data_IF_935457077579
#
_entry.id   IF_935457077579
#
_cell.length_a   1.000
_cell.length_b   1.000
_cell.length_c   1.000
_cell.angle_alpha   90.00
_cell.angle_beta   90.00
_cell.angle_gamma   90.00
#
_symmetry.space_group_name_H-M   'P 1'
#
loop_
_entity.id
_entity.type
_entity.pdbx_description
1 polymer ?
#
# COMPACT_ATOMS: atom_id res chain seq x y z
N UNK A 1 11.59 -8.83 3.75
CA UNK A 1 10.80 -9.40 4.72
C UNK A 1 9.34 -9.31 3.84
N UNK A 2 8.60 -10.70 3.92
CA UNK A 2 7.86 -10.96 3.00
C UNK A 2 6.11 -9.77 3.24
N UNK A 3 5.55 -8.86 1.96
CA UNK A 3 4.10 -8.22 2.46
C UNK A 3 3.42 -8.71 1.51
N UNK A 4 2.07 -8.94 1.79
CA UNK A 4 0.77 -9.29 0.81
C UNK A 4 0.02 -8.10 0.53
N UNK A 5 0.83 -7.39 -0.63
CA UNK A 5 -0.26 -6.39 -1.74
C UNK A 5 -2.20 -7.31 -1.52
N UNK A 6 -2.16 -7.71 -2.01
CA UNK A 6 -3.34 -8.73 -2.08
C UNK A 6 -5.00 -8.32 -1.47
N UNK A 7 -3.93 -8.15 -0.14
CA UNK A 7 -5.26 -7.70 1.02
C UNK A 7 -5.94 -6.76 0.76
N UNK A 8 -7.47 -7.29 0.61
CA UNK A 8 -8.72 -6.10 0.90
C UNK A 8 -8.62 -5.04 1.87
N UNK A 9 -9.02 -3.94 1.70
CA UNK A 9 -9.26 -2.92 2.61
C UNK A 9 -10.84 -3.16 2.82
N UNK A 10 -11.44 -2.99 4.40
CA UNK A 10 -12.72 -3.19 4.57
C UNK A 10 -13.31 -1.80 5.21
N UNK A 11 -14.30 -2.06 5.14
CA UNK A 11 -15.22 -0.81 5.71
C UNK A 11 -15.39 -1.09 7.38
N UNK A 12 -15.79 -0.25 7.76
CA UNK A 12 -16.30 -0.08 9.36
C UNK A 12 -17.61 -1.73 9.60
N UNK A 13 -18.50 -1.91 8.98
CA UNK A 13 -18.83 -3.32 8.59
C UNK A 13 -18.54 -4.81 8.82
N UNK A 14 -17.11 -4.47 8.32
CA UNK A 14 -16.05 -5.78 7.76
C UNK A 14 -16.37 -6.07 6.40
N UNK A 15 -17.61 -5.07 5.71
CA UNK A 15 -17.20 -5.78 3.77
C UNK A 15 -16.10 -5.23 2.92
N UNK A 16 -16.07 -5.44 1.96
CA UNK A 16 -14.87 -5.01 1.11
C UNK A 16 -14.87 -3.87 0.87
N UNK A 17 -13.94 -2.23 1.18
CA UNK A 17 -14.43 -1.42 0.26
C UNK A 17 -14.36 -1.47 -0.99
N UNK A 18 -14.47 -0.68 -2.07
CA UNK A 18 -14.45 -0.10 -3.42
C UNK A 18 -14.22 1.10 -4.23
N UNK A 19 -12.79 1.23 -4.54
CA UNK A 19 -12.93 2.27 -5.47
C UNK A 19 -13.23 2.53 -7.08
N UNK A 20 -13.53 1.11 -7.61
CA UNK A 20 -14.12 0.83 -8.57
C UNK A 20 -14.72 -0.57 -9.07
N UNK A 21 -15.09 0.01 -10.30
CA UNK A 21 -16.22 -1.12 -10.74
C UNK A 21 -15.59 -1.64 -11.82
N UNK A 22 -15.73 -2.72 -12.16
CA UNK A 22 -15.67 -4.08 -13.60
C UNK A 22 -16.39 -3.16 -14.75
N UNK A 23 -16.64 -3.83 -15.74
CA UNK A 23 -17.41 -3.29 -17.16
C UNK A 23 -18.49 -3.91 -17.02
N UNK A 24 -18.87 -5.01 -15.79
CA UNK A 24 -20.63 -5.21 -15.86
C UNK A 24 -21.10 -4.44 -14.49
N UNK A 25 -20.42 -3.25 -13.94
CA UNK A 25 -20.87 -2.65 -13.04
C UNK A 25 -20.84 -3.15 -11.58
N UNK A 26 -20.34 -4.21 -11.28
CA UNK A 26 -20.00 -4.85 -10.11
C UNK A 26 -18.48 -4.34 -9.24
N UNK A 27 -19.16 -4.22 -7.70
CA UNK A 27 -17.99 -3.10 -7.53
C UNK A 27 -16.71 -4.22 -7.34
N UNK A 28 -15.23 -3.65 -7.35
CA UNK A 28 -14.15 -4.47 -7.21
C UNK A 28 -13.33 -4.17 -5.83
N UNK A 29 -13.06 -5.54 -5.05
CA UNK A 29 -12.57 -5.08 -4.29
C UNK A 29 -11.73 -4.35 -3.72
N UNK A 30 -11.03 -2.86 -3.20
CA UNK A 30 -9.85 -2.34 -3.34
C UNK A 30 -8.93 -2.83 -2.51
N UNK A 31 -7.67 -3.06 -2.69
CA UNK A 31 -6.71 -3.77 -2.24
C UNK A 31 -5.42 -2.92 -1.64
N UNK A 32 -4.44 -3.43 -0.48
CA UNK A 32 -3.49 -2.60 -0.53
C UNK A 32 -2.05 -2.37 -1.25
N UNK A 33 -2.51 -3.36 -3.20
CA UNK A 33 -2.09 -3.04 -3.72
C UNK A 33 -2.23 -1.86 -4.69
N UNK A 34 -3.61 -1.41 -4.49
CA UNK A 34 -4.11 -0.56 -5.23
C UNK A 34 -3.83 0.95 -4.66
N UNK A 35 -3.77 1.14 -3.46
CA UNK A 35 -3.31 2.31 -2.79
C UNK A 35 -1.62 2.48 -2.88
N UNK A 36 -0.31 1.71 -2.79
CA UNK A 36 0.52 1.30 -2.91
C UNK A 36 0.75 2.00 -4.42
N UNK A 37 0.18 1.37 -5.38
CA UNK A 37 0.38 2.32 -6.59
C UNK A 37 0.11 2.71 -6.89
N UNK A 38 -0.90 4.04 -6.75
CA UNK A 38 -1.54 4.68 -6.78
C UNK A 38 -0.59 6.32 -6.01
N UNK A 39 -0.12 5.51 -4.87
CA UNK A 39 0.21 6.83 -4.26
C UNK A 39 1.77 6.68 -4.62
N UNK A 40 2.18 5.72 -4.70
CA UNK A 40 3.54 5.88 -5.29
C UNK A 40 4.14 6.64 -6.96
N UNK A 41 3.24 6.28 -7.66
CA UNK A 41 2.77 7.02 -8.87
C UNK A 41 2.13 8.25 -8.75
N UNK A 42 2.15 9.07 -7.72
CA UNK A 42 1.02 10.39 -7.66
C UNK A 42 1.90 11.14 -7.34
N UNK A 43 1.61 12.91 -7.49
CA UNK A 43 2.91 13.44 -7.05
C UNK A 43 2.86 13.75 -5.86
N UNK A 44 4.10 14.16 -5.31
CA UNK A 44 5.00 14.16 -4.08
C UNK A 44 4.21 15.47 -3.84
N UNK A 45 3.40 15.79 -2.65
CA UNK A 45 3.17 16.92 -1.81
C UNK A 45 3.87 17.08 -0.57
N UNK A 46 3.66 17.97 -0.56
CA UNK A 46 5.25 18.63 1.07
C UNK A 46 4.19 19.91 1.72
N UNK A 47 4.13 19.86 2.88
CA UNK A 47 3.15 21.31 3.17
C UNK A 47 1.81 21.84 2.23
N UNK A 48 1.51 20.53 0.98
CA UNK A 48 0.22 21.35 0.40
C UNK A 48 0.29 21.19 -0.95
N UNK A 49 2.02 21.64 -1.16
CA UNK A 49 2.24 21.81 -2.51
C UNK A 49 3.73 21.03 -3.56
N UNK A 50 3.20 21.35 -4.85
CA UNK A 50 3.71 19.71 -5.04
C UNK A 50 5.36 19.91 -5.06
N UNK A 51 5.79 19.40 -4.96
CA UNK A 51 7.62 18.43 -5.18
C UNK A 51 8.05 18.03 -5.93
N UNK A 52 9.11 18.57 -6.77
CA UNK A 52 9.53 17.37 -7.48
C UNK A 52 10.52 16.81 -6.98
N UNK A 53 9.90 15.17 -6.89
CA UNK A 53 11.45 14.32 -6.55
C UNK A 53 12.40 14.63 -7.94
N UNK A 54 13.77 13.76 -6.68
CA UNK A 54 14.77 13.47 -7.78
C UNK A 54 14.34 12.27 -8.97
N UNK A 55 14.83 12.42 -10.08
CA UNK A 55 14.93 11.08 -11.24
C UNK A 55 15.49 9.69 -10.54
N UNK A 56 15.98 9.77 -9.83
CA UNK A 56 16.62 8.03 -9.10
C UNK A 56 14.80 8.17 -8.20
N UNK A 57 14.66 9.17 -7.12
CA UNK A 57 13.67 8.50 -6.37
C UNK A 57 12.18 8.37 -7.19
N UNK A 58 12.03 9.00 -8.28
CA UNK A 58 10.93 8.64 -9.21
C UNK A 58 11.01 7.30 -10.17
N UNK A 59 12.32 7.06 -10.57
CA UNK A 59 12.67 5.32 -11.14
C UNK A 59 12.62 4.01 -9.61
N UNK A 60 12.71 4.92 -8.45
CA UNK A 60 12.64 4.11 -7.74
C UNK A 60 11.34 3.80 -6.80
N UNK A 61 10.44 4.68 -7.06
CA UNK A 61 8.90 4.61 -6.72
C UNK A 61 8.50 3.77 -7.67
N UNK A 62 8.78 3.89 -9.18
CA UNK A 62 7.91 2.83 -10.54
C UNK A 62 8.49 1.33 -10.10
N UNK A 63 9.71 1.40 -10.57
CA UNK A 63 9.76 0.26 -9.96
C UNK A 63 9.28 -0.88 -8.95
N UNK A 64 9.35 -0.07 -7.85
CA UNK A 64 8.37 -0.69 -6.39
C UNK A 64 6.75 -0.65 -7.28
N UNK A 65 6.54 0.29 -7.85
CA UNK A 65 4.67 0.28 -8.49
C UNK A 65 4.70 -0.79 -9.07
N UNK A 66 5.51 -1.09 -9.96
CA UNK A 66 5.67 -1.93 -11.24
C UNK A 66 5.78 -3.18 -10.09
N UNK A 67 6.63 -3.59 -9.52
CA UNK A 67 6.86 -5.01 -8.86
C UNK A 67 5.16 -5.18 -8.07
N UNK A 68 4.68 -4.09 -7.28
CA UNK A 68 3.42 -4.63 -6.47
C UNK A 68 2.45 -4.29 -7.59
N UNK A 69 2.27 -4.14 -8.40
CA UNK A 69 1.12 -4.28 -9.75
C UNK A 69 1.15 -5.49 -10.17
N UNK A 70 2.11 -5.86 -10.88
CA UNK A 70 2.14 -7.17 -11.14
C UNK A 70 2.25 -8.79 -10.23
N UNK A 71 2.06 -8.69 -8.72
CA UNK A 71 2.43 -9.46 -7.85
C UNK A 71 1.28 -10.43 -8.01
N UNK A 72 0.82 -11.44 -7.60
CA UNK A 72 -0.18 -12.54 -7.53
C UNK A 72 0.09 -13.49 -6.65
N UNK A 73 1.23 -13.28 -5.97
CA UNK A 73 1.60 -13.41 -4.77
C UNK A 73 2.43 -12.69 -3.36
N UNK A 74 2.49 -12.82 -2.20
CA UNK A 74 3.43 -11.89 -1.24
C UNK A 74 4.90 -11.46 -1.53
N UNK A 75 5.03 -10.67 -1.49
CA UNK A 75 6.43 -10.05 -2.86
C UNK A 75 7.40 -9.94 -1.17
N UNK A 76 8.78 -10.05 -1.70
CA UNK A 76 10.12 -9.68 -0.83
C UNK A 76 9.83 -8.08 -1.08
N UNK A 77 9.89 -7.51 -0.01
CA UNK A 77 10.37 -5.83 0.03
C UNK A 77 11.47 -5.54 1.16
N UNK A 78 11.68 -4.45 1.32
CA UNK A 78 13.00 -4.15 2.23
C UNK A 78 12.25 -3.17 3.37
N UNK A 79 12.72 -2.62 4.06
CA UNK A 79 12.33 -1.98 5.48
C UNK A 79 11.74 -0.53 5.42
N UNK A 80 13.39 0.00 3.63
CA UNK A 80 12.96 1.49 3.05
C UNK A 80 11.71 1.65 2.26
N UNK A 81 11.46 0.17 1.65
CA UNK A 81 10.44 0.19 0.55
C UNK A 81 9.42 0.36 1.15
N UNK A 82 9.00 -0.55 2.38
CA UNK A 82 8.05 -0.27 3.49
C UNK A 82 7.91 1.36 4.04
N UNK A 83 8.67 1.79 4.32
CA UNK A 83 8.79 3.21 4.71
C UNK A 83 8.49 4.49 3.91
N UNK A 84 8.97 4.18 2.58
CA UNK A 84 8.10 4.60 1.13
C UNK A 84 6.82 4.72 0.72
N UNK A 85 6.39 3.41 0.84
CA UNK A 85 4.76 3.46 0.51
C UNK A 85 4.06 3.77 1.65
N UNK A 86 4.37 3.59 3.28
CA UNK A 86 3.89 4.10 4.08
C UNK A 86 3.63 5.69 3.90
N UNK A 87 4.77 6.24 3.90
CA UNK A 87 4.75 8.06 3.90
C UNK A 87 4.14 8.46 2.15
N UNK A 88 3.93 7.70 1.20
CA UNK A 88 3.80 7.63 -0.17
C UNK A 88 1.94 7.52 0.51
N UNK A 89 1.41 6.56 0.94
CA UNK A 89 0.64 6.72 1.28
C UNK A 89 -0.39 7.94 1.87
N UNK A 90 0.28 8.27 2.80
CA UNK A 90 0.06 9.49 4.21
C UNK A 90 -0.07 10.92 3.50
N UNK A 91 1.06 10.89 2.16
CA UNK A 91 1.09 12.01 1.50
C UNK A 91 -0.24 12.48 0.72
N UNK A 92 -0.47 11.50 0.10
CA UNK A 92 -1.68 10.94 -1.57
C UNK A 92 -3.04 11.20 -0.40
N UNK A 93 -3.47 10.27 0.06
CA UNK A 93 -4.82 9.84 0.60
C UNK A 93 -5.28 10.75 1.88
N UNK A 94 -6.07 11.24 2.03
CA UNK A 94 -6.99 11.90 3.32
C UNK A 94 -7.77 10.94 4.10
N UNK A 95 -8.37 10.36 3.64
CA UNK A 95 -9.29 9.58 4.03
C UNK A 95 -8.81 8.76 5.71
N UNK A 96 -9.08 8.76 6.84
CA UNK A 96 -8.27 8.58 7.63
C UNK A 96 -8.44 7.12 7.97
N UNK A 97 -9.61 6.23 7.46
CA UNK A 97 -10.02 4.86 7.75
C UNK A 97 -9.11 4.17 6.89
N UNK A 98 -8.48 5.00 5.44
CA UNK A 98 -8.17 3.93 4.25
C UNK A 98 -6.71 4.34 4.50
N UNK A 99 -5.91 5.12 5.15
CA UNK A 99 -4.35 5.72 5.68
C UNK A 99 -4.14 4.85 7.09
N UNK A 100 -5.07 4.52 7.58
CA UNK A 100 -4.84 3.58 9.22
C UNK A 100 -5.01 1.95 8.67
N UNK A 101 -5.87 1.68 7.87
CA UNK A 101 -5.74 0.04 7.84
C UNK A 101 -4.47 -0.12 7.03
N UNK A 102 -3.93 1.08 5.56
CA UNK A 102 -3.13 0.73 5.01
C UNK A 102 -2.18 0.33 5.82
N UNK A 103 -1.37 1.23 6.74
CA UNK A 103 -0.19 1.48 7.68
C UNK A 103 -0.55 0.24 8.57
N UNK A 104 -1.46 -0.29 9.20
CA UNK A 104 -1.53 -1.53 9.75
C UNK A 104 -1.54 -2.92 8.94
N UNK A 105 -1.59 -2.51 8.07
CA UNK A 105 -1.72 -3.99 6.86
C UNK A 105 0.22 -4.05 6.76
N UNK A 106 1.12 -3.05 6.50
CA UNK A 106 1.87 -2.69 5.82
C UNK A 106 3.18 -3.10 7.43
N UNK A 107 2.32 -3.09 8.79
CA UNK A 107 3.27 -3.01 10.03
C UNK A 107 2.54 -4.70 10.19
N UNK A 108 1.61 -5.31 9.92
CA UNK A 108 1.45 -6.69 10.77
C UNK A 108 2.57 -7.34 9.75
N UNK A 109 2.79 -7.44 8.77
CA UNK A 109 3.72 -8.29 8.23
C UNK A 109 5.48 -8.11 8.72
N UNK A 110 5.61 -6.99 9.71
CA UNK A 110 6.45 -6.95 10.51
C UNK A 110 6.51 -7.26 12.04
N UNK A 111 5.56 -7.65 12.72
CA UNK A 111 5.35 -8.80 13.60
C UNK A 111 5.32 -10.29 13.28
N UNK A 112 4.90 -10.07 12.14
CA UNK A 112 4.78 -12.14 11.65
C UNK A 112 6.28 -12.49 11.31
N UNK A 113 7.22 -11.95 11.21
CA UNK A 113 8.43 -12.78 11.57
C UNK A 113 9.08 -12.26 13.09
N UNK A 114 8.74 -11.73 13.78
CA UNK A 114 9.58 -11.37 15.38
C UNK A 114 8.56 -12.57 16.05
N UNK A 115 7.26 -13.25 15.82
CA UNK A 115 6.98 -14.04 16.80
C UNK A 115 7.78 -15.61 16.49
N UNK A 116 8.87 -15.89 17.05
CA UNK A 116 9.13 -17.39 17.27
C UNK A 116 7.85 -18.13 18.10
N UNK A 117 8.33 -19.43 17.80
CA UNK A 117 7.21 -20.43 17.94
C UNK A 117 6.36 -20.14 19.40
N UNK A 118 4.94 -20.49 19.85
CA UNK A 118 4.27 -20.47 20.89
C UNK A 118 5.29 -21.67 21.75
N UNK A 119 5.89 -20.92 23.06
CA UNK A 119 6.79 -22.04 23.57
C UNK A 119 5.34 -22.11 24.49
N UNK A 120 4.90 -23.75 24.48
CA UNK A 120 3.90 -24.29 24.90
C UNK A 120 4.20 -24.35 26.62
#
# INVERSE_FOLDING_TARGET
MKQDFLRPLVQFNGEPMSFRKDEAGVPVAATLADLAVEALLSQRMDGGMPQTMSGNDHLTAYKLAERIHDADAPIDVTVEEVALVKRRISEHFVQPLVVGQALIMLEDSLAIESSGPPVI
#
